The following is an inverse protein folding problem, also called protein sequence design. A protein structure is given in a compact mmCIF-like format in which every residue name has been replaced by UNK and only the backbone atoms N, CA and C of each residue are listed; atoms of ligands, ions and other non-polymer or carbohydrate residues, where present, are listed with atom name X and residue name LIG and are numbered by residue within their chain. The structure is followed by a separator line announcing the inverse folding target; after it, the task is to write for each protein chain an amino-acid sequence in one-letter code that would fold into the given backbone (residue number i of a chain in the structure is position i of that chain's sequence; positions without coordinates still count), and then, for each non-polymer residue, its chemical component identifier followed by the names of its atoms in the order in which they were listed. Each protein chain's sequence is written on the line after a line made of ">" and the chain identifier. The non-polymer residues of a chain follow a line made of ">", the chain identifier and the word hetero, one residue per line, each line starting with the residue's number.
data_IF_349233550515
#
_entry.id   IF_349233550515
#
_cell.length_a   1.000
_cell.length_b   1.000
_cell.length_c   1.000
_cell.angle_alpha   90.00
_cell.angle_beta   90.00
_cell.angle_gamma   90.00
#
_symmetry.space_group_name_H-M   'P 1'
#
loop_
_entity.id
_entity.type
_entity.pdbx_description
1 polymer ?
#
# COMPACT_ATOMS: atom_id res chain seq x y z
N UNK A 1 -19.69 -23.16 -23.01
CA UNK A 1 -20.40 -22.37 -21.74
C UNK A 1 -20.23 -20.87 -22.18
N UNK A 2 -21.52 -20.60 -22.14
CA UNK A 2 -22.07 -19.35 -21.91
C UNK A 2 -21.76 -18.42 -20.62
N UNK A 3 -21.12 -17.68 -20.82
CA UNK A 3 -20.98 -16.83 -19.25
C UNK A 3 -22.18 -16.41 -19.34
N UNK A 4 -22.39 -15.61 -17.92
CA UNK A 4 -23.58 -15.49 -17.61
C UNK A 4 -23.57 -13.63 -17.84
N UNK A 5 -24.71 -12.95 -18.41
CA UNK A 5 -24.79 -11.95 -19.13
C UNK A 5 -23.90 -10.61 -18.12
N UNK A 6 -24.35 -10.79 -16.96
CA UNK A 6 -23.66 -9.98 -15.85
C UNK A 6 -22.23 -10.11 -15.32
N UNK A 7 -21.41 -11.03 -15.51
CA UNK A 7 -20.23 -11.26 -15.62
C UNK A 7 -19.57 -10.88 -16.96
N UNK A 8 -19.99 -10.43 -17.66
CA UNK A 8 -19.55 -10.36 -19.14
C UNK A 8 -19.48 -8.28 -19.06
N UNK A 9 -20.38 -8.25 -18.26
CA UNK A 9 -20.45 -6.57 -17.83
C UNK A 9 -19.39 -6.19 -16.54
N UNK A 10 -19.33 -6.90 -15.92
CA UNK A 10 -18.40 -6.77 -14.69
C UNK A 10 -16.61 -6.44 -15.72
N UNK A 11 -16.15 -5.04 -14.80
CA UNK A 11 -14.66 -4.95 -15.50
C UNK A 11 -13.96 -5.98 -14.41
N UNK A 12 -12.93 -6.81 -15.17
CA UNK A 12 -11.44 -7.14 -14.29
C UNK A 12 -10.81 -6.45 -13.73
N UNK A 13 -11.11 -6.13 -12.50
CA UNK A 13 -9.89 -4.97 -11.90
C UNK A 13 -8.64 -5.59 -11.65
N UNK A 14 -7.81 -5.61 -11.72
CA UNK A 14 -6.21 -5.69 -11.49
C UNK A 14 -6.23 -5.35 -9.82
N UNK A 15 -6.03 -6.37 -8.74
CA UNK A 15 -5.79 -5.88 -7.44
C UNK A 15 -4.76 -5.31 -6.74
N UNK A 16 -4.58 -4.35 -6.30
CA UNK A 16 -3.06 -3.90 -5.37
C UNK A 16 -2.82 -3.44 -4.13
N UNK A 17 -2.34 -4.21 -3.60
CA UNK A 17 -2.79 -4.57 -1.74
C UNK A 17 -1.42 -3.41 -1.68
N UNK A 18 -1.72 -3.00 -0.31
CA UNK A 18 -0.46 -1.67 0.12
C UNK A 18 -0.57 -1.91 1.40
N UNK A 19 0.76 -1.35 1.98
CA UNK A 19 0.64 -1.44 3.20
C UNK A 19 1.41 -0.12 3.92
N UNK A 20 0.74 0.22 5.24
CA UNK A 20 1.50 1.49 5.77
C UNK A 20 2.12 0.95 7.07
N UNK A 21 3.56 1.36 7.16
CA UNK A 21 4.66 0.51 7.99
C UNK A 21 5.43 2.18 8.40
N UNK A 22 4.86 2.12 9.66
CA UNK A 22 4.96 3.50 10.71
C UNK A 22 6.43 2.86 11.57
N UNK A 23 7.40 3.83 11.02
CA UNK A 23 8.66 3.52 12.68
C UNK A 23 8.97 5.15 13.22
N UNK A 24 8.99 4.75 14.45
CA UNK A 24 9.60 6.10 14.87
C UNK A 24 8.84 7.23 14.71
N UNK A 25 7.44 7.17 14.61
CA UNK A 25 6.81 8.49 14.23
C UNK A 25 6.93 9.09 12.52
N UNK A 26 7.24 8.04 11.70
CA UNK A 26 7.38 8.00 10.22
C UNK A 26 7.07 6.89 9.56
N UNK A 27 6.36 7.24 8.38
CA UNK A 27 5.91 6.35 7.24
C UNK A 27 6.96 6.29 6.54
N UNK A 28 6.62 5.13 5.67
CA UNK A 28 7.83 4.58 4.59
C UNK A 28 6.83 4.76 3.20
N UNK A 29 7.63 6.14 2.44
CA UNK A 29 6.54 5.81 1.17
C UNK A 29 7.78 5.66 -0.04
N UNK A 30 6.97 5.60 -0.99
CA UNK A 30 7.88 5.54 -2.49
C UNK A 30 7.46 6.90 -3.44
N UNK A 31 8.50 7.05 -4.03
CA UNK A 31 8.22 8.00 -5.21
C UNK A 31 7.99 7.09 -6.96
N UNK A 32 6.90 7.48 -7.56
CA UNK A 32 7.12 7.09 -8.38
C UNK A 32 6.94 7.87 -10.01
N UNK A 33 7.30 7.23 -10.97
CA UNK A 33 7.12 7.99 -12.38
C UNK A 33 6.23 9.00 -12.55
N UNK A 34 5.05 9.40 -11.97
CA UNK A 34 4.25 10.49 -11.97
C UNK A 34 4.92 11.60 -11.10
N UNK A 35 5.69 11.45 -9.83
CA UNK A 35 6.30 12.24 -9.00
C UNK A 35 5.57 12.62 -7.87
N UNK A 36 4.42 10.86 -7.64
CA UNK A 36 3.47 10.96 -6.55
C UNK A 36 4.14 10.12 -5.64
N UNK A 37 3.62 10.40 -4.23
CA UNK A 37 4.01 9.39 -2.92
C UNK A 37 3.24 8.38 -3.22
N UNK A 38 3.74 7.21 -2.77
CA UNK A 38 2.72 6.14 -2.24
C UNK A 38 3.57 5.04 -1.42
N UNK A 39 2.11 4.54 -1.31
CA UNK A 39 2.36 3.47 -0.26
C UNK A 39 3.27 2.21 -0.74
N UNK A 40 4.14 1.82 -0.07
CA UNK A 40 4.80 0.27 -0.66
C UNK A 40 3.35 -1.11 -1.06
N UNK A 41 3.90 -1.69 -2.00
CA UNK A 41 3.25 -3.13 -2.38
C UNK A 41 2.93 -3.05 -4.08
N UNK A 42 2.01 -3.94 -3.82
CA UNK A 42 2.09 -4.26 -5.37
C UNK A 42 1.02 -4.82 -5.72
N UNK A 43 0.90 -5.73 -6.68
CA UNK A 43 -0.42 -6.12 -7.59
C UNK A 43 -0.50 -7.51 -7.18
N UNK A 44 -1.72 -8.04 -6.87
CA UNK A 44 -2.19 -9.62 -6.19
C UNK A 44 -1.69 -10.73 -6.96
N UNK A 45 -1.01 -11.62 -7.06
CA UNK A 45 -0.95 -12.67 -8.34
C UNK A 45 -2.16 -13.80 -7.99
N UNK A 46 -1.97 -14.68 -8.90
CA UNK A 46 -3.11 -16.00 -8.41
C UNK A 46 -1.81 -16.79 -7.65
N UNK A 47 -2.97 -17.45 -6.53
CA UNK A 47 -1.94 -18.16 -5.42
C UNK A 47 -1.28 -17.50 -4.52
N UNK A 48 -1.76 -16.59 -4.70
CA UNK A 48 -1.32 -16.06 -2.89
C UNK A 48 -2.79 -15.03 -2.33
N UNK A 49 -2.67 -14.38 -1.26
CA UNK A 49 -3.21 -14.16 -0.41
C UNK A 49 -3.00 -12.75 -0.46
N UNK A 50 -3.84 -11.53 -0.06
CA UNK A 50 -3.47 -10.89 -0.25
C UNK A 50 -2.77 -9.93 0.76
N UNK A 51 -2.68 -10.88 2.02
CA UNK A 51 -1.59 -10.57 3.07
C UNK A 51 -0.07 -11.54 2.47
N UNK A 52 -0.49 -12.18 1.71
CA UNK A 52 1.07 -13.07 1.46
C UNK A 52 1.45 -12.12 0.39
N UNK A 53 1.08 -11.34 -0.53
CA UNK A 53 0.82 -10.70 -1.73
C UNK A 53 1.59 -9.28 -0.76
N UNK A 54 1.58 -8.66 0.13
CA UNK A 54 2.20 -7.81 0.90
C UNK A 54 3.31 -7.68 1.26
N UNK A 55 3.70 -9.10 1.90
CA UNK A 55 4.62 -9.52 2.73
C UNK A 55 5.89 -9.79 1.33
N UNK A 56 5.44 -10.43 0.27
CA UNK A 56 6.13 -10.14 -0.69
C UNK A 56 6.77 -9.16 -1.60
N UNK A 57 6.08 -8.15 -1.66
CA UNK A 57 6.03 -6.67 -2.38
C UNK A 57 7.00 -6.55 -1.56
N UNK A 58 6.31 -5.71 -0.55
CA UNK A 58 7.36 -5.29 0.27
C UNK A 58 8.76 -5.54 0.57
N UNK A 59 9.09 -7.09 0.62
CA UNK A 59 9.68 -7.32 0.78
C UNK A 59 10.97 -7.63 -0.28
N UNK A 60 10.38 -7.55 -1.69
CA UNK A 60 10.74 -7.21 -2.67
C UNK A 60 11.69 -6.14 -2.99
N UNK A 61 10.85 -4.88 -2.47
CA UNK A 61 10.65 -3.56 -2.81
C UNK A 61 11.61 -3.11 -1.45
N UNK A 62 11.95 -3.49 -0.30
CA UNK A 62 12.58 -2.76 0.22
C UNK A 62 13.01 -3.87 1.33
N UNK A 63 13.27 -4.43 0.92
CA UNK A 63 14.00 -5.73 2.08
C UNK A 63 13.81 -4.92 3.18
N UNK A 64 12.15 -5.29 3.78
CA UNK A 64 12.09 -5.47 5.22
C UNK A 64 11.07 -6.43 5.52
N UNK A 65 10.70 -6.66 6.35
CA UNK A 65 10.28 -8.05 6.91
C UNK A 65 8.75 -7.30 7.76
N UNK A 66 7.54 -7.57 7.03
CA UNK A 66 6.77 -7.09 7.92
C UNK A 66 5.07 -7.86 7.70
N UNK A 67 3.83 -7.83 8.60
CA UNK A 67 3.09 -8.40 9.23
C UNK A 67 1.86 -8.01 8.94
N UNK A 68 1.30 -7.92 7.87
CA UNK A 68 -0.18 -7.30 7.83
C UNK A 68 -0.90 -7.58 9.00
N UNK A 69 -1.28 -6.51 9.79
CA UNK A 69 -2.70 -6.58 11.03
C UNK A 69 -4.04 -6.21 10.93
N UNK A 70 -4.16 -5.54 9.76
CA UNK A 70 -5.41 -5.09 9.69
C UNK A 70 -5.95 -4.36 8.48
N UNK A 71 -6.50 -4.94 7.94
CA UNK A 71 -7.12 -4.02 6.53
C UNK A 71 -7.76 -3.13 7.23
N UNK A 72 -7.43 -1.15 6.53
CA UNK A 72 -7.77 -0.29 7.06
C UNK A 72 -8.68 0.26 5.78
N UNK A 73 -8.99 -0.08 4.71
CA UNK A 73 -9.83 0.42 3.63
C UNK A 73 -9.12 -0.24 2.43
N UNK A 74 -10.59 -0.32 1.37
CA UNK A 74 -10.50 -0.71 0.06
C UNK A 74 -11.37 0.02 -1.28
N UNK A 75 -10.33 0.54 -1.95
CA UNK A 75 -12.05 1.72 -3.15
C UNK A 75 -10.74 1.14 -4.42
N UNK A 76 -12.22 1.95 -5.19
CA UNK A 76 -11.43 1.72 -6.53
C UNK A 76 -10.41 3.01 -6.89
N UNK A 77 -9.42 2.47 -7.59
CA UNK A 77 -8.47 3.94 -7.79
C UNK A 77 -8.13 4.06 -9.51
N UNK A 78 -8.71 5.25 -9.75
CA UNK A 78 -8.50 5.21 -11.38
C UNK A 78 -6.85 6.15 -11.18
N UNK A 79 -6.14 5.47 -11.66
CA UNK A 79 -4.83 6.05 -12.13
C UNK A 79 -4.75 7.10 -12.45
N UNK A 80 -4.68 6.85 -13.93
CA UNK A 80 -5.00 7.78 -15.07
C UNK A 80 -6.41 7.44 -16.03
N UNK A 81 -6.79 8.30 -16.48
CA UNK A 81 -8.01 7.69 -17.68
C UNK A 81 -7.79 6.54 -18.02
N UNK A 82 -9.10 5.53 -18.14
CA UNK A 82 -8.84 4.37 -18.36
C UNK A 82 -8.21 3.20 -17.38
N UNK A 83 -7.50 3.27 -16.65
CA UNK A 83 -6.73 2.71 -15.84
C UNK A 83 -7.30 2.66 -14.50
N UNK A 84 -8.03 1.17 -14.07
CA UNK A 84 -8.61 1.02 -12.71
C UNK A 84 -8.52 0.19 -12.19
N UNK A 85 -7.74 0.27 -10.93
CA UNK A 85 -7.82 -1.02 -9.54
C UNK A 85 -8.22 -0.65 -9.16
N UNK A 86 -8.46 -2.11 -8.18
CA UNK A 86 -8.85 -1.97 -6.48
C UNK A 86 -7.45 -2.15 -6.07
N UNK A 87 -7.41 -1.09 -4.89
CA UNK A 87 -6.38 -0.78 -3.95
C UNK A 87 -7.08 -1.51 -2.51
N UNK A 88 -6.47 -2.50 -1.68
CA UNK A 88 -6.09 -3.00 -0.39
C UNK A 88 -5.34 -2.44 0.39
N UNK A 89 -5.83 -1.53 1.06
CA UNK A 89 -4.64 -0.99 1.91
C UNK A 89 -4.73 -2.01 3.38
N UNK A 90 -3.29 -2.60 3.57
CA UNK A 90 -3.82 -2.75 5.05
C UNK A 90 -2.44 -1.81 6.57
N UNK A 91 -2.82 -2.09 7.97
CA UNK A 91 -1.74 -1.54 8.56
C UNK A 91 -0.55 -2.78 8.97
N UNK A 92 0.26 -2.32 8.90
CA UNK A 92 1.48 -3.48 9.23
C UNK A 92 2.52 -3.42 9.89
N UNK A 93 2.91 -4.47 11.01
CA UNK A 93 3.72 -4.27 11.83
C UNK A 93 5.41 -4.46 11.34
N UNK A 94 6.35 -4.29 11.61
CA UNK A 94 7.60 -4.95 11.57
C UNK A 94 8.19 -6.13 12.27
N UNK A 95 8.24 -6.73 11.39
CA UNK A 95 8.99 -7.92 12.29
C UNK A 95 10.90 -8.40 12.49
N UNK A 96 10.92 -7.39 11.53
CA UNK A 96 12.84 -7.26 12.17
C UNK A 96 13.52 -6.00 11.81
N UNK A 97 14.48 -5.81 12.37
CA UNK A 97 15.27 -4.71 12.68
C UNK A 97 15.89 -4.05 11.22
N UNK A 98 15.60 -4.81 10.01
CA UNK A 98 16.68 -3.92 8.97
C UNK A 98 16.47 -2.62 8.45
N UNK A 99 17.73 -1.87 7.84
CA UNK A 99 17.58 -0.91 7.11
C UNK A 99 16.68 -0.88 5.80
N UNK A 100 15.65 -0.13 5.57
CA UNK A 100 14.91 -0.26 4.21
C UNK A 100 15.66 0.21 3.29
N UNK A 101 16.10 -1.09 2.26
CA UNK A 101 16.73 -1.04 0.82
C UNK A 101 15.66 -0.69 -0.32
N UNK A 102 15.68 0.45 -1.16
CA UNK A 102 15.06 0.50 -2.18
C UNK A 102 15.68 0.07 -3.64
N UNK A 103 14.38 -1.12 -3.72
CA UNK A 103 14.91 -1.87 -5.69
C UNK A 103 14.94 -0.88 -6.53
N UNK A 104 14.96 -1.02 -7.43
CA UNK A 104 15.33 -0.15 -9.09
C UNK A 104 14.13 0.28 -9.90
N UNK A 105 12.70 -0.33 -9.16
CA UNK A 105 11.64 0.08 -9.68
C UNK A 105 10.99 1.67 -9.70
N UNK A 106 11.76 2.12 -8.51
CA UNK A 106 10.79 3.19 -7.98
C UNK A 106 12.21 4.17 -7.78
N UNK A 107 11.84 5.86 -8.05
CA UNK A 107 13.11 6.46 -8.32
C UNK A 107 13.81 7.14 -6.54
N UNK A 108 12.59 6.99 -5.41
CA UNK A 108 13.38 7.30 -4.52
C UNK A 108 12.44 6.85 -3.57
N UNK A 109 12.78 6.46 -1.88
CA UNK A 109 12.08 6.03 -1.10
C UNK A 109 12.83 7.08 0.37
N UNK A 110 11.50 7.31 1.34
CA UNK A 110 11.67 8.21 2.28
C UNK A 110 10.85 8.10 3.09
N UNK A 111 11.35 7.97 4.41
CA UNK A 111 10.39 8.10 5.59
C UNK A 111 9.99 9.61 5.99
N UNK A 112 8.72 9.59 6.25
CA UNK A 112 8.04 11.12 6.45
C UNK A 112 7.66 11.14 7.63
N UNK A 113 7.58 12.40 8.34
CA UNK A 113 7.47 12.61 9.42
C UNK A 113 5.77 12.28 9.51
N UNK A 114 4.93 11.87 10.34
CA UNK A 114 3.24 11.61 9.84
C UNK A 114 2.64 12.55 9.92
N UNK A 115 3.57 14.21 10.29
CA UNK A 115 2.53 15.27 10.17
C UNK A 115 2.90 16.25 9.18
N UNK A 116 3.65 15.35 8.02
CA UNK A 116 4.09 15.99 7.26
C UNK A 116 3.08 15.55 5.82
N UNK A 117 2.43 14.72 5.92
CA UNK A 117 1.35 13.47 5.51
C UNK A 117 0.71 14.57 4.52
N UNK A 118 0.41 14.78 5.34
CA UNK A 118 -1.52 15.84 4.42
C UNK A 118 -0.54 17.03 3.34
N UNK A 119 0.23 17.00 3.66
CA UNK A 119 1.08 18.19 2.51
C UNK A 119 1.47 17.37 1.09
N UNK A 120 1.64 16.00 1.05
CA UNK A 120 2.27 15.41 0.04
C UNK A 120 1.61 15.29 -1.08
N UNK A 121 1.98 15.50 -2.73
CA UNK A 121 1.68 14.65 -3.41
C UNK A 121 1.31 13.27 -3.23
N UNK A 122 0.11 13.10 -3.29
CA UNK A 122 -0.15 11.88 -2.89
C UNK A 122 -1.73 11.46 -3.01
N UNK A 123 -2.47 10.46 -3.30
CA UNK A 123 -3.64 10.02 -3.25
C UNK A 123 -4.38 9.87 -2.27
N UNK A 124 -5.14 10.28 -1.71
CA UNK A 124 -6.50 10.89 -0.94
C UNK A 124 -6.18 9.56 -0.14
N UNK A 125 -6.43 8.45 -0.32
CA UNK A 125 -6.84 6.85 -0.02
C UNK A 125 -5.83 6.72 0.66
N UNK A 126 -4.45 6.75 0.48
CA UNK A 126 -3.59 6.67 0.83
C UNK A 126 -3.04 7.68 2.07
N UNK A 127 -2.88 8.85 1.98
CA UNK A 127 -3.40 9.30 3.41
C UNK A 127 -4.46 9.54 4.30
N UNK A 128 -5.11 8.82 3.97
CA UNK A 128 -6.56 8.44 4.90
C UNK A 128 -5.89 7.05 5.56
N UNK A 129 -5.60 6.43 4.67
CA UNK A 129 -4.88 4.99 5.62
C UNK A 129 -3.73 5.51 6.53
N UNK A 130 -2.79 5.86 5.85
CA UNK A 130 -1.39 6.46 7.00
C UNK A 130 -2.61 6.96 8.36
N UNK A 131 -3.17 8.04 8.18
CA UNK A 131 -4.41 8.77 9.40
C UNK A 131 -4.51 7.51 10.17
N UNK A 132 -5.50 6.92 9.84
CA UNK A 132 -6.07 5.38 10.52
C UNK A 132 -4.96 4.43 11.19
N UNK A 133 -4.31 4.10 10.40
CA UNK A 133 -3.52 3.33 11.03
C UNK A 133 -2.38 3.97 12.15
N UNK A 134 -2.25 5.45 11.91
CA UNK A 134 -1.73 6.29 12.87
C UNK A 134 -2.03 6.16 14.41
N UNK A 135 -3.60 6.67 13.82
CA UNK A 135 -4.69 6.68 14.89
C UNK A 135 -4.92 5.23 15.65
N UNK A 136 -4.62 4.19 15.56
CA UNK A 136 -4.69 2.94 15.80
C UNK A 136 -3.28 2.80 16.60
N UNK A 137 -2.44 3.04 15.88
CA UNK A 137 -0.87 3.03 16.72
C UNK A 137 -0.82 3.40 18.40
N UNK A 138 -1.31 4.87 17.63
CA UNK A 138 -1.29 5.34 19.20
C UNK A 138 -2.33 5.04 20.11
N UNK A 139 -3.87 4.69 20.13
CA UNK A 139 -4.15 4.05 21.02
C UNK A 139 -4.25 3.05 21.75
N UNK A 140 -3.11 2.08 20.88
CA UNK A 140 -2.81 0.93 21.16
C UNK A 140 -1.39 1.58 22.40
N UNK A 141 -0.93 2.43 22.23
CA UNK A 141 0.46 2.82 23.28
C UNK A 141 -0.56 3.72 24.56
N UNK A 142 -1.68 4.11 24.81
CA UNK A 142 -2.07 4.73 25.48
C UNK A 142 -2.89 4.09 26.97
#
# INVERSE_FOLDING_TARGET
>A
MTSHPRDNEAYRFPVTVKGVVIRAGKVILLRNERDEWELPGGKLELGESPEQCLVREIGEELQLEIEPESILDSWVYTIVPGVHVVVLAYGCVETGSGEAILSGEHKEMRWFPLADVDALRMPDGYKKSINSWSGRMASTRG
#
